data_IF_832316951776
#
_entry.id   IF_832316951776
#
_cell.length_a   1.000
_cell.length_b   1.000
_cell.length_c   1.000
_cell.angle_alpha   90.00
_cell.angle_beta   90.00
_cell.angle_gamma   90.00
#
_symmetry.space_group_name_H-M   'P 1'
#
loop_
_entity.id
_entity.type
_entity.pdbx_description
1 polymer ?
#
# COMPACT_ATOMS: atom_id res chain seq x y z
N UNK A 1 -0.54 4.22 5.46
CA UNK A 1 0.39 3.19 5.16
C UNK A 1 -0.68 1.90 5.22
N UNK A 2 0.04 1.30 4.41
CA UNK A 2 -0.12 -0.60 4.22
C UNK A 2 0.53 -1.25 4.57
N UNK A 3 1.71 -0.33 5.34
CA UNK A 3 2.66 -1.55 6.34
C UNK A 3 3.11 -0.53 7.31
N UNK A 4 3.15 -0.81 8.62
CA UNK A 4 4.12 -0.31 9.92
C UNK A 4 5.31 -0.70 9.71
N UNK A 5 6.19 0.16 10.19
CA UNK A 5 7.73 0.83 10.19
C UNK A 5 7.99 0.95 11.45
N UNK A 6 8.49 0.47 12.48
CA UNK A 6 9.12 1.08 13.84
C UNK A 6 10.45 0.27 14.14
N UNK A 7 11.29 1.51 15.11
CA UNK A 7 12.60 0.87 15.51
C UNK A 7 13.11 2.17 16.40
N UNK A 8 14.16 2.09 17.03
CA UNK A 8 14.42 2.47 17.48
C UNK A 8 15.40 3.98 16.37
N UNK A 9 15.60 5.06 16.53
CA UNK A 9 16.89 6.16 15.99
C UNK A 9 18.29 5.82 16.44
N UNK A 10 19.01 5.86 15.58
CA UNK A 10 20.20 5.56 15.78
C UNK A 10 20.73 4.11 15.17
N UNK A 11 19.19 2.89 14.93
CA UNK A 11 19.81 1.84 14.34
C UNK A 11 19.28 2.16 12.22
N UNK A 12 20.44 0.92 11.46
CA UNK A 12 20.44 1.03 10.48
C UNK A 12 18.95 1.15 10.07
N UNK A 13 18.23 -0.12 10.44
CA UNK A 13 17.02 -1.06 9.60
C UNK A 13 15.78 -1.07 10.62
N UNK A 14 14.78 -0.67 10.51
CA UNK A 14 13.51 -0.67 11.53
C UNK A 14 13.60 -2.12 12.28
N UNK A 15 13.23 -2.13 13.50
CA UNK A 15 13.45 -3.05 14.24
C UNK A 15 12.09 -4.18 14.23
N UNK A 16 11.10 -3.68 13.69
CA UNK A 16 9.97 -4.02 12.90
C UNK A 16 9.69 -3.71 11.56
N UNK A 17 8.79 -4.44 10.70
CA UNK A 17 8.30 -4.24 9.25
C UNK A 17 6.88 -5.33 9.39
N UNK A 18 5.63 -4.62 9.52
CA UNK A 18 4.16 -5.85 9.18
C UNK A 18 3.33 -4.89 8.77
N UNK A 19 2.39 -5.93 7.88
CA UNK A 19 1.18 -5.18 7.22
C UNK A 19 0.71 -4.39 8.53
N UNK A 20 0.08 -2.91 7.92
CA UNK A 20 -0.86 -2.46 8.69
C UNK A 20 -2.60 -3.06 8.57
N UNK A 21 -2.79 -3.78 9.53
CA UNK A 21 -3.95 -4.52 8.83
C UNK A 21 -4.20 -5.85 10.81
N UNK A 22 -5.58 -5.41 11.06
CA UNK A 22 -6.13 -6.29 11.76
C UNK A 22 -7.31 -7.55 11.50
N UNK A 23 -7.26 -8.58 11.83
CA UNK A 23 -8.09 -9.50 11.90
C UNK A 23 -8.47 -9.87 12.60
N UNK A 24 -9.95 -9.78 12.70
CA UNK A 24 -10.81 -10.99 13.64
C UNK A 24 -11.79 -12.09 12.86
N UNK A 25 -12.15 -13.13 13.37
CA UNK A 25 -12.11 -14.48 13.66
C UNK A 25 -13.82 -13.96 12.55
N UNK A 26 -14.09 -14.95 11.82
CA UNK A 26 -15.28 -15.07 10.75
C UNK A 26 -16.30 -15.50 11.63
N UNK A 27 -16.20 -16.33 12.02
CA UNK A 27 -17.22 -17.43 12.94
C UNK A 27 -16.58 -17.36 14.30
N UNK A 28 -17.18 -17.36 15.18
CA UNK A 28 -16.35 -17.22 16.85
C UNK A 28 -16.51 -18.54 17.54
N UNK A 29 -17.96 -19.60 16.90
CA UNK A 29 -17.88 -20.79 17.42
C UNK A 29 -17.79 -21.66 16.67
N UNK A 30 -16.77 -21.37 15.29
CA UNK A 30 -16.70 -22.34 14.94
C UNK A 30 -14.59 -22.77 14.71
N UNK A 31 -14.05 -21.91 15.56
CA UNK A 31 -12.60 -21.83 15.85
C UNK A 31 -12.07 -21.74 17.21
N UNK A 32 -13.32 -22.32 18.15
CA UNK A 32 -12.86 -22.87 19.31
C UNK A 32 -11.91 -24.18 19.26
N UNK A 33 -10.91 -23.70 19.76
CA UNK A 33 -9.75 -24.31 20.17
C UNK A 33 -8.64 -24.62 19.15
N UNK A 34 -9.12 -23.82 17.78
CA UNK A 34 -8.21 -23.36 16.47
C UNK A 34 -6.88 -22.21 16.68
N UNK A 35 -7.78 -21.58 17.31
CA UNK A 35 -7.10 -20.30 17.02
C UNK A 35 -7.50 -19.14 18.40
N UNK A 36 -6.57 -19.20 19.38
CA UNK A 36 -6.41 -18.42 20.58
C UNK A 36 -6.26 -17.09 20.31
N UNK A 37 -7.72 -16.30 20.58
CA UNK A 37 -7.56 -14.85 20.82
C UNK A 37 -9.04 -14.51 19.68
N UNK A 38 -9.02 -13.39 19.94
CA UNK A 38 -10.65 -12.04 19.51
C UNK A 38 -9.52 -11.91 17.83
N UNK A 39 -8.59 -11.43 18.14
CA UNK A 39 -7.91 -10.13 17.37
C UNK A 39 -6.39 -10.84 16.84
N UNK A 40 -6.23 -10.25 15.81
CA UNK A 40 -4.47 -10.64 15.14
C UNK A 40 -4.43 -9.28 14.38
N UNK A 41 -2.94 -9.06 14.66
CA UNK A 41 -2.24 -7.78 13.79
C UNK A 41 -1.35 -8.38 12.93
N UNK A 42 -0.98 -7.54 11.83
CA UNK A 42 0.04 -8.12 10.99
C UNK A 42 0.39 -9.13 10.20
N UNK A 43 1.30 -9.39 10.81
CA UNK A 43 2.03 -10.45 9.70
C UNK A 43 1.16 -11.94 10.24
N UNK A 44 0.53 -12.10 11.91
CA UNK A 44 -0.05 -13.08 12.22
C UNK A 44 -1.56 -13.11 11.67
N UNK A 45 -1.79 -12.03 11.54
CA UNK A 45 -3.25 -11.79 10.95
C UNK A 45 -3.32 -12.34 8.97
N UNK A 46 -2.57 -11.97 8.53
CA UNK A 46 -2.04 -12.72 7.29
C UNK A 46 -1.96 -13.85 7.17
N UNK A 47 -1.17 -14.64 8.06
CA UNK A 47 -1.05 -16.42 8.20
C UNK A 47 -2.93 -16.89 8.07
N UNK A 48 -3.52 -16.35 8.97
CA UNK A 48 -4.43 -16.52 9.35
C UNK A 48 -5.67 -16.17 8.64
N UNK A 49 -5.06 -15.19 7.15
CA UNK A 49 -6.51 -14.07 6.62
C UNK A 49 -7.55 -15.84 6.26
N UNK A 50 -7.72 -16.61 5.86
CA UNK A 50 -8.46 -17.07 5.28
C UNK A 50 -9.66 -17.49 6.33
N UNK A 51 -9.60 -17.65 7.52
CA UNK A 51 -10.30 -17.62 9.03
C UNK A 51 -10.81 -16.71 9.49
N UNK A 52 -10.20 -14.98 9.39
CA UNK A 52 -9.93 -14.17 9.50
C UNK A 52 -11.01 -12.76 8.51
N UNK A 53 -11.65 -11.65 9.04
CA UNK A 53 -12.05 -11.05 8.11
C UNK A 53 -10.77 -10.15 8.66
N UNK A 54 -10.30 -9.48 7.58
CA UNK A 54 -9.29 -8.34 7.12
C UNK A 54 -10.01 -7.39 7.70
N UNK A 55 -9.22 -6.18 8.61
CA UNK A 55 -9.63 -4.64 8.38
C UNK A 55 -8.25 -3.97 8.15
N UNK A 56 -8.47 -2.87 7.67
CA UNK A 56 -7.12 -1.79 7.36
C UNK A 56 -7.45 -0.57 8.26
N UNK A 57 -6.65 -0.17 8.96
CA UNK A 57 -7.39 1.22 10.22
C UNK A 57 -7.31 2.34 9.27
N UNK A 58 -6.38 2.21 7.85
CA UNK A 58 -6.03 3.39 7.11
C UNK A 58 -6.43 3.45 5.94
N UNK A 59 -6.75 4.38 5.39
CA UNK A 59 -7.45 4.53 3.98
C UNK A 59 -6.50 6.17 3.27
N UNK A 60 -6.33 5.90 2.28
CA UNK A 60 -5.24 6.89 1.72
C UNK A 60 -4.73 8.30 2.43
N UNK A 61 -3.95 7.13 3.45
CA UNK A 61 -2.74 7.65 4.52
C UNK A 61 -3.35 7.90 5.70
N UNK A 62 -4.96 8.48 5.88
CA UNK A 62 -5.48 8.74 6.84
C UNK A 62 -6.17 7.76 8.05
N UNK A 63 -6.30 7.86 8.92
CA UNK A 63 -6.73 7.09 10.29
C UNK A 63 -7.77 6.96 10.12
N UNK A 64 -8.88 6.42 9.89
CA UNK A 64 -10.25 5.96 9.89
C UNK A 64 -10.53 5.09 10.85
N UNK A 65 -9.81 3.91 11.35
CA UNK A 65 -10.22 3.27 12.36
C UNK A 65 -9.36 3.38 13.82
N UNK A 66 -9.60 4.28 14.75
CA UNK A 66 -8.60 4.88 16.03
C UNK A 66 -8.63 3.45 16.68
N UNK A 67 -9.66 2.59 17.12
CA UNK A 67 -9.43 1.42 17.67
C UNK A 67 -8.39 0.62 17.56
N UNK A 68 -8.40 0.10 16.13
CA UNK A 68 -7.93 -0.65 15.17
C UNK A 68 -5.95 -0.62 15.54
N UNK A 69 -5.97 1.28 14.76
CA UNK A 69 -4.99 2.22 15.27
C UNK A 69 -3.93 1.68 16.60
N UNK A 70 -4.79 2.08 17.37
CA UNK A 70 -4.09 1.98 18.89
C UNK A 70 -3.78 0.81 19.44
N UNK A 71 -4.65 -0.36 19.14
CA UNK A 71 -4.30 -1.60 19.11
C UNK A 71 -2.99 -2.00 18.23
N UNK A 72 -3.25 -1.54 17.24
CA UNK A 72 -1.30 -1.63 16.41
C UNK A 72 -0.50 -1.00 16.97
N UNK A 73 -0.68 0.01 17.47
CA UNK A 73 0.58 0.69 18.27
C UNK A 73 0.76 -0.21 19.43
N UNK A 74 -0.01 -0.52 20.23
CA UNK A 74 -0.04 -1.38 21.66
C UNK A 74 1.26 -2.45 21.08
N UNK A 75 0.70 -3.25 20.14
CA UNK A 75 1.54 -4.33 19.66
C UNK A 75 3.22 -4.17 18.90
N UNK A 76 3.27 -2.87 18.34
CA UNK A 76 4.46 -2.27 18.39
C UNK A 76 5.25 -1.91 19.28
N UNK A 77 4.56 -1.72 20.60
CA UNK A 77 5.50 -1.43 21.84
C UNK A 77 5.39 -3.08 22.59
N UNK A 78 4.86 -3.73 22.97
CA UNK A 78 4.59 -4.86 23.51
C UNK A 78 5.18 -6.11 22.88
N UNK A 79 4.89 -6.50 21.78
CA UNK A 79 5.37 -7.56 21.09
C UNK A 79 6.80 -7.70 20.16
N UNK A 80 6.88 -6.21 19.67
CA UNK A 80 7.81 -6.08 18.57
C UNK A 80 9.04 -5.10 19.21
N UNK A 81 8.62 -4.39 19.92
CA UNK A 81 9.74 -3.41 20.38
C UNK A 81 9.81 -4.13 21.33
N UNK A 82 8.85 -4.54 22.45
CA UNK A 82 9.08 -5.00 23.81
C UNK A 82 9.88 -3.95 24.84
N UNK A 83 9.42 -2.79 24.84
CA UNK A 83 9.94 -1.66 25.11
C UNK A 83 8.44 -1.25 26.43
N UNK A 84 8.74 -0.20 27.30
CA UNK A 84 7.91 0.79 27.84
C UNK A 84 7.66 2.32 27.14
N UNK A 85 6.18 2.18 26.95
CA UNK A 85 5.79 3.59 25.83
C UNK A 85 6.48 4.89 26.62
N UNK A 86 6.72 4.85 28.03
CA UNK A 86 6.26 5.77 29.24
C UNK A 86 8.14 6.50 28.91
N UNK A 87 9.24 5.57 28.81
CA UNK A 87 10.69 5.70 28.89
C UNK A 87 11.04 6.15 27.44
N UNK A 88 10.58 6.14 26.10
CA UNK A 88 10.71 6.54 24.69
C UNK A 88 10.05 7.85 24.69
N UNK A 89 10.49 9.26 23.83
CA UNK A 89 9.71 10.12 23.01
C UNK A 89 9.94 9.29 21.88
N UNK A 90 8.74 9.93 20.94
CA UNK A 90 7.96 9.24 19.98
C UNK A 90 8.31 10.19 18.72
N UNK A 91 8.70 9.72 17.77
CA UNK A 91 8.77 10.21 15.85
C UNK A 91 7.66 9.71 15.37
N UNK A 92 6.02 10.31 15.12
CA UNK A 92 5.61 9.84 14.34
C UNK A 92 5.53 10.54 13.00
N UNK A 93 5.41 9.63 12.06
CA UNK A 93 5.02 10.11 10.41
C UNK A 93 3.68 10.01 10.04
N UNK A 94 3.60 11.46 8.92
CA UNK A 94 2.25 11.48 8.66
C UNK A 94 2.52 11.61 6.71
N UNK A 95 1.51 11.96 6.09
CA UNK A 95 1.16 11.97 4.77
C UNK A 95 0.88 13.90 4.97
N UNK A 96 1.46 14.39 3.60
CA UNK A 96 1.00 15.42 3.26
C UNK A 96 -0.62 15.55 3.66
N UNK A 97 -0.79 16.86 4.24
CA UNK A 97 -2.44 17.51 4.16
C UNK A 97 -3.40 16.54 4.85
N UNK A 98 -2.70 15.70 6.09
CA UNK A 98 -3.37 14.99 6.83
C UNK A 98 -4.09 15.79 7.68
N UNK A 99 -5.24 15.95 8.03
CA UNK A 99 -6.23 16.62 9.04
C UNK A 99 -5.78 16.98 10.57
N UNK A 100 -5.96 17.66 10.36
CA UNK A 100 -5.62 18.49 11.81
C UNK A 100 -6.00 17.69 12.90
N UNK A 101 -7.68 17.67 12.81
CA UNK A 101 -7.76 16.74 13.86
C UNK A 101 -7.62 15.39 13.99
N UNK A 102 -6.68 14.55 12.97
CA UNK A 102 -5.99 13.28 13.12
C UNK A 102 -5.00 13.09 13.69
N UNK A 103 -4.32 14.58 13.47
CA UNK A 103 -2.90 14.61 14.78
C UNK A 103 -3.17 15.14 16.14
N UNK A 104 -4.32 15.37 16.66
CA UNK A 104 -4.60 15.81 17.82
C UNK A 104 -5.15 14.35 18.29
N UNK A 105 -6.41 13.59 17.60
CA UNK A 105 -6.33 12.16 18.24
C UNK A 105 -5.11 11.69 18.53
N UNK A 106 -4.35 11.60 17.65
CA UNK A 106 -2.94 10.99 17.52
C UNK A 106 -1.97 11.22 18.96
N UNK A 107 -2.25 12.54 18.89
CA UNK A 107 -1.26 12.99 20.32
C UNK A 107 -1.70 12.60 20.97
N UNK A 108 -3.25 12.63 21.52
CA UNK A 108 -3.98 12.39 22.67
C UNK A 108 -3.83 10.82 23.15
N UNK A 109 -4.22 9.99 21.96
CA UNK A 109 -3.92 8.46 22.41
C UNK A 109 -2.25 8.66 23.03
N UNK A 110 -1.10 8.79 22.31
CA UNK A 110 0.07 8.75 22.26
C UNK A 110 0.51 9.74 24.01
N UNK A 111 -0.28 10.78 24.22
CA UNK A 111 -0.04 11.11 25.98
C UNK A 111 -1.13 10.71 26.90
N UNK A 112 -2.35 9.77 26.36
CA UNK A 112 -3.09 9.52 27.67
C UNK A 112 -3.11 7.79 27.87
N UNK A 113 -2.95 7.40 26.75
CA UNK A 113 -2.99 5.82 26.60
C UNK A 113 -1.35 5.44 26.68
N UNK A 114 -0.35 5.90 26.10
CA UNK A 114 1.01 5.10 25.67
C UNK A 114 1.94 5.69 27.09
N UNK A 115 1.38 7.05 27.54
CA UNK A 115 1.79 7.76 28.42
C UNK A 115 3.18 8.38 28.01
N UNK A 116 3.75 8.77 26.74
CA UNK A 116 4.91 8.72 25.64
C UNK A 116 5.72 9.89 26.65
N UNK A 117 6.69 10.40 27.05
CA UNK A 117 7.18 11.94 27.62
C UNK A 117 7.59 12.72 26.48
N UNK A 118 7.53 12.36 25.13
CA UNK A 118 7.43 13.17 24.34
C UNK A 118 7.11 12.98 22.99
N UNK A 119 6.18 13.70 22.07
CA UNK A 119 5.66 13.10 20.91
C UNK A 119 6.52 14.11 19.71
N UNK A 120 7.14 14.61 18.58
CA UNK A 120 7.12 15.18 17.20
C UNK A 120 6.25 14.21 16.19
N UNK A 121 5.85 14.52 15.16
CA UNK A 121 5.14 14.58 13.86
C UNK A 121 6.25 15.03 12.62
N UNK A 122 6.34 14.31 12.13
CA UNK A 122 6.95 15.28 10.38
C UNK A 122 6.56 14.23 9.42
N UNK A 123 6.57 14.61 8.41
CA UNK A 123 6.23 13.90 7.41
C UNK A 123 7.03 13.30 6.51
N UNK A 124 6.62 12.07 6.00
CA UNK A 124 7.67 11.07 5.42
C UNK A 124 8.80 10.98 4.44
N UNK A 125 8.23 12.10 3.44
CA UNK A 125 8.82 12.45 2.34
C UNK A 125 10.12 13.58 3.02
N UNK A 126 10.35 14.52 4.28
CA UNK A 126 11.35 15.12 4.94
C UNK A 126 11.82 14.24 5.57
N UNK A 127 11.87 13.34 6.05
CA UNK A 127 12.92 11.92 6.40
C UNK A 127 12.99 11.38 5.54
N UNK A 128 12.89 10.90 4.48
CA UNK A 128 13.22 10.36 3.29
C UNK A 128 14.70 11.55 2.70
N UNK A 129 14.01 12.53 2.43
CA UNK A 129 15.16 13.15 1.62
C UNK A 129 16.56 13.55 2.87
N UNK A 130 16.51 13.41 4.20
CA UNK A 130 17.40 13.56 4.95
C UNK A 130 18.15 11.75 5.13
N UNK A 131 17.14 11.03 4.90
CA UNK A 131 17.91 9.61 4.67
C UNK A 131 19.31 9.80 3.71
N UNK A 132 18.88 10.24 2.57
CA UNK A 132 19.81 10.86 1.61
C UNK A 132 21.00 11.35 1.56
N UNK A 133 21.24 12.04 2.87
CA UNK A 133 21.90 13.51 2.69
C UNK A 133 22.07 14.36 2.40
N UNK A 134 20.53 14.76 1.87
CA UNK A 134 19.94 15.92 1.70
C UNK A 134 19.24 16.68 2.27
N UNK A 135 19.34 18.04 2.13
CA UNK A 135 18.33 18.87 2.43
C UNK A 135 17.42 19.91 1.59
N UNK A 136 17.96 20.05 0.39
CA UNK A 136 16.94 20.55 -0.37
C UNK A 136 16.79 19.23 -2.01
N UNK A 137 15.85 19.67 -2.53
CA UNK A 137 15.06 18.37 -3.37
C UNK A 137 13.70 17.94 -3.49
N UNK A 138 12.96 17.48 -4.51
CA UNK A 138 11.55 17.10 -4.37
C UNK A 138 11.64 15.88 -3.73
N UNK A 139 10.77 15.02 -3.41
CA UNK A 139 10.43 13.73 -3.10
C UNK A 139 9.47 13.13 -3.35
N UNK A 140 9.45 12.32 -4.41
CA UNK A 140 7.72 11.50 -5.07
C UNK A 140 8.23 10.38 -3.97
N UNK A 141 6.89 10.10 -3.36
CA UNK A 141 6.68 9.22 -2.41
C UNK A 141 5.53 8.58 -3.07
N UNK A 142 5.59 7.03 -3.51
CA UNK A 142 3.73 6.46 -4.07
C UNK A 142 3.77 5.22 -3.32
N UNK A 143 3.24 5.18 -1.83
CA UNK A 143 2.73 4.20 -1.62
C UNK A 143 1.82 3.07 -1.56
N UNK A 144 1.25 2.64 -0.79
CA UNK A 144 0.08 2.29 -0.55
C UNK A 144 -1.59 2.79 -0.98
N UNK A 145 -1.61 3.71 -0.22
CA UNK A 145 -3.10 4.47 -0.14
C UNK A 145 -3.04 6.10 -1.19
N UNK A 146 -1.57 6.76 -0.84
CA UNK A 146 -1.55 7.86 -1.35
C UNK A 146 -0.15 7.89 -2.54
N UNK A 147 -0.45 9.10 -3.01
CA UNK A 147 1.18 9.60 -3.79
C UNK A 147 1.10 11.06 -3.71
N UNK A 148 2.74 11.14 -3.41
CA UNK A 148 2.34 12.41 -3.41
C UNK A 148 3.79 13.17 -3.77
N UNK A 149 4.07 14.54 -3.99
CA UNK A 149 5.45 15.06 -4.58
C UNK A 149 5.56 16.53 -3.76
N UNK A 150 6.64 16.52 -2.57
CA UNK A 150 7.03 17.13 -1.47
C UNK A 150 8.29 17.81 -2.01
N UNK A 151 8.20 19.40 -2.65
CA UNK A 151 9.55 20.18 -2.74
C UNK A 151 9.81 20.46 -1.12
N UNK A 152 10.71 20.34 -1.38
CA UNK A 152 12.02 20.71 0.26
C UNK A 152 12.98 21.77 -0.34
N UNK A 153 13.05 23.03 0.68
CA UNK A 153 14.28 23.61 0.76
C UNK A 153 14.85 24.03 2.03
N UNK A 154 16.29 23.63 1.98
CA UNK A 154 16.74 23.91 3.53
C UNK A 154 16.35 23.23 4.56
N UNK A 155 16.01 21.94 4.24
CA UNK A 155 14.71 21.11 5.22
C UNK A 155 13.37 21.26 5.62
N UNK A 156 13.32 22.52 4.86
CA UNK A 156 11.38 22.97 4.79
C UNK A 156 10.85 22.55 3.57
N UNK A 157 9.46 21.88 4.18
CA UNK A 157 8.48 21.21 3.16
C UNK A 157 8.05 22.75 2.96
N UNK A 158 8.15 23.26 0.96
CA UNK A 158 7.24 24.42 0.66
C UNK A 158 5.36 23.83 0.69
N UNK A 159 4.85 23.89 1.58
CA UNK A 159 3.45 23.56 1.46
C UNK A 159 2.54 24.00 0.35
N UNK A 160 2.74 25.12 0.15
CA UNK A 160 1.96 25.63 -1.32
C UNK A 160 2.01 24.81 -2.76
N UNK A 161 3.74 24.16 -2.97
CA UNK A 161 3.71 23.38 -4.16
C UNK A 161 3.90 22.17 -3.85
N UNK A 162 3.19 21.15 -2.41
CA UNK A 162 2.95 20.05 -1.91
C UNK A 162 1.76 19.44 -3.45
N UNK A 163 2.00 18.61 -4.28
CA UNK A 163 1.09 17.78 -4.89
C UNK A 163 0.48 16.73 -4.31
N UNK A 164 -0.83 15.75 -3.98
CA UNK A 164 -0.78 14.98 -3.67
C UNK A 164 -1.92 14.20 -4.33
N UNK A 165 -1.92 13.28 -4.65
CA UNK A 165 -2.99 12.08 -5.47
C UNK A 165 -3.48 10.92 -4.51
N UNK A 166 -4.65 11.00 -4.57
CA UNK A 166 -5.25 9.42 -3.51
C UNK A 166 -4.99 8.26 -4.52
N UNK A 167 -4.39 8.13 -5.92
CA UNK A 167 -4.02 6.96 -6.25
C UNK A 167 -2.88 6.19 -6.06
N UNK A 168 -2.61 5.04 -5.74
CA UNK A 168 -1.09 4.69 -5.22
C UNK A 168 -1.38 2.88 -5.52
N UNK A 169 -0.52 1.99 -4.84
CA UNK A 169 -0.17 0.77 -4.62
C UNK A 169 -1.58 -0.11 -4.21
N UNK A 170 -2.31 0.32 -3.61
CA UNK A 170 -4.01 0.06 -3.46
C UNK A 170 -4.49 -0.34 -4.21
N UNK A 171 -4.87 0.98 -5.44
CA UNK A 171 -5.59 1.32 -6.51
C UNK A 171 -5.20 0.03 -7.66
N UNK A 172 -3.81 -0.21 -7.73
CA UNK A 172 -3.09 -1.10 -8.74
C UNK A 172 -3.49 -2.70 -8.76
N UNK A 173 -3.63 -2.98 -7.13
CA UNK A 173 -4.10 -4.11 -6.49
C UNK A 173 -5.44 -4.49 -7.07
N UNK A 174 -6.61 -3.26 -6.62
CA UNK A 174 -7.53 -3.65 -7.09
C UNK A 174 -8.31 -3.36 -8.89
N UNK A 175 -7.13 -2.61 -9.38
CA UNK A 175 -7.39 -2.61 -10.93
C UNK A 175 -6.90 -3.98 -11.26
N UNK A 176 -5.92 -5.14 -10.69
CA UNK A 176 -5.07 -5.96 -11.23
C UNK A 176 -6.34 -6.93 -11.01
N UNK A 177 -6.91 -7.10 -9.71
CA UNK A 177 -8.23 -7.63 -9.12
C UNK A 177 -9.43 -8.10 -10.01
N UNK A 178 -9.58 -6.53 -10.64
CA UNK A 178 -10.43 -6.56 -11.79
C UNK A 178 -9.97 -7.34 -13.61
N UNK A 179 -8.89 -6.93 -13.53
CA UNK A 179 -8.47 -7.61 -14.75
C UNK A 179 -8.18 -8.78 -14.51
N UNK A 180 -7.64 -9.81 -13.31
CA UNK A 180 -7.62 -11.19 -13.73
C UNK A 180 -9.22 -11.35 -13.55
N UNK A 181 -9.75 -11.01 -13.09
CA UNK A 181 -11.54 -11.87 -12.81
C UNK A 181 -11.63 -11.52 -14.33
N UNK A 182 -11.41 -10.33 -15.60
CA UNK A 182 -11.76 -10.88 -17.29
C UNK A 182 -10.83 -11.80 -17.52
N UNK A 183 -10.17 -11.96 -17.04
CA UNK A 183 -9.46 -13.08 -17.71
C UNK A 183 -9.77 -14.66 -16.58
N UNK A 184 -10.69 -14.59 -16.25
CA UNK A 184 -11.49 -15.46 -16.08
C UNK A 184 -11.24 -16.08 -14.08
N UNK A 185 -10.26 -15.41 -13.23
CA UNK A 185 -9.85 -15.34 -12.02
C UNK A 185 -10.32 -14.91 -11.09
N UNK A 186 -11.67 -15.48 -10.34
CA UNK A 186 -12.37 -14.79 -8.94
C UNK A 186 -11.63 -14.70 -8.01
N UNK A 187 -10.95 -13.70 -7.58
CA UNK A 187 -10.17 -13.54 -6.78
C UNK A 187 -10.75 -12.47 -6.01
N UNK A 188 -12.12 -12.53 -5.08
CA UNK A 188 -12.54 -11.14 -4.51
C UNK A 188 -12.90 -11.38 -2.72
N UNK A 189 -12.32 -12.22 -2.32
CA UNK A 189 -12.58 -12.40 -0.95
C UNK A 189 -11.67 -11.30 -0.42
N UNK A 190 -11.39 -10.41 0.98
CA UNK A 190 -10.50 -9.92 1.42
C UNK A 190 -8.71 -10.74 1.66
N UNK A 191 -8.92 -12.23 1.95
CA UNK A 191 -8.04 -13.19 1.81
C UNK A 191 -7.33 -12.93 0.48
N UNK A 192 -8.25 -13.34 -0.32
CA UNK A 192 -7.35 -13.16 -1.86
C UNK A 192 -6.78 -12.04 -2.79
N UNK A 193 -7.69 -10.93 -1.86
CA UNK A 193 -7.22 -9.33 -2.35
C UNK A 193 -5.34 -9.16 -1.90
N UNK A 194 -5.20 -10.28 -0.80
CA UNK A 194 -3.77 -10.09 -0.21
C UNK A 194 -2.90 -11.26 -1.48
N UNK A 195 -3.75 -12.11 -1.61
CA UNK A 195 -3.00 -12.46 -2.78
C UNK A 195 -2.42 -11.75 -3.94
N UNK A 196 -3.68 -10.92 -4.69
CA UNK A 196 -3.92 -10.43 -5.84
C UNK A 196 -2.54 -9.25 -5.85
N UNK A 197 -2.42 -8.84 -4.04
CA UNK A 197 -1.43 -8.30 -3.81
C UNK A 197 -0.01 -8.54 -3.92
N UNK A 198 0.68 -10.16 -3.72
CA UNK A 198 1.85 -10.71 -3.96
C UNK A 198 1.40 -10.74 -5.14
N UNK A 199 1.12 -11.52 -6.40
CA UNK A 199 0.69 -11.24 -7.59
C UNK A 199 1.35 -9.77 -8.00
N UNK A 200 1.06 -8.65 -8.14
CA UNK A 200 0.93 -7.86 -8.20
C UNK A 200 2.43 -7.21 -7.89
N UNK A 201 3.19 -7.04 -6.91
CA UNK A 201 4.62 -7.47 -6.11
C UNK A 201 5.62 -8.32 -6.48
N UNK A 202 4.82 -9.32 -6.94
CA UNK A 202 5.86 -10.42 -7.76
C UNK A 202 6.18 -10.54 -9.10
N UNK A 203 5.00 -9.97 -10.32
CA UNK A 203 4.59 -10.39 -11.25
C UNK A 203 4.67 -9.06 -12.70
N UNK A 204 4.23 -7.85 -11.67
CA UNK A 204 3.46 -6.37 -12.21
C UNK A 204 5.07 -5.82 -12.63
N UNK A 205 4.89 -4.95 -13.65
CA UNK A 205 6.15 -4.37 -14.39
C UNK A 205 5.58 -3.00 -15.24
N UNK A 206 5.95 -1.68 -15.16
CA UNK A 206 5.78 -1.34 -16.13
C UNK A 206 6.22 -1.43 -17.78
N UNK A 207 5.76 -0.93 -18.43
CA UNK A 207 6.13 -1.36 -20.07
C UNK A 207 6.86 -0.20 -20.12
N UNK A 208 8.39 -0.88 -21.08
CA UNK A 208 9.10 0.06 -21.33
C UNK A 208 8.71 0.38 -22.89
N UNK A 209 8.60 1.25 -23.36
CA UNK A 209 8.68 1.46 -24.82
C UNK A 209 9.64 1.14 -25.69
N UNK A 210 9.10 0.29 -27.09
CA UNK A 210 10.09 -0.66 -27.42
C UNK A 210 10.41 -1.82 -27.05
N UNK A 211 9.80 -2.63 -26.41
CA UNK A 211 10.13 -3.86 -25.62
C UNK A 211 8.92 -4.09 -26.05
N UNK A 212 7.27 -4.54 -25.98
CA UNK A 212 5.94 -4.29 -26.28
C UNK A 212 5.46 -3.33 -26.85
N UNK A 213 5.24 -3.59 -27.97
CA UNK A 213 4.50 -3.37 -29.18
C UNK A 213 2.41 -3.22 -29.01
N UNK A 214 2.62 -3.65 -27.64
CA UNK A 214 1.02 -3.74 -27.21
C UNK A 214 0.04 -2.57 -27.37
N UNK A 215 0.54 -1.25 -26.97
CA UNK A 215 -0.35 -0.18 -26.42
C UNK A 215 -0.73 0.46 -27.64
N UNK A 216 -0.09 0.37 -28.93
CA UNK A 216 -0.84 1.14 -30.66
C UNK A 216 -2.75 0.75 -30.20
N UNK A 217 -3.22 0.17 -30.19
CA UNK A 217 -4.87 0.00 -30.69
C UNK A 217 -6.09 0.87 -29.61
N UNK A 218 -5.81 1.47 -28.66
CA UNK A 218 -6.98 2.01 -28.34
C UNK A 218 -7.37 3.64 -29.05
N UNK A 219 -6.78 3.49 -29.95
CA UNK A 219 -7.41 4.88 -31.13
C UNK A 219 -7.51 4.38 -32.32
N UNK A 220 -7.74 3.09 -33.07
CA UNK A 220 -8.64 3.07 -33.99
C UNK A 220 -9.53 2.16 -34.44
N UNK A 221 -10.97 3.51 -34.65
CA UNK A 221 -12.19 2.51 -35.32
C UNK A 221 -11.90 1.44 -36.15
N UNK A 222 -12.84 0.52 -36.12
CA UNK A 222 -12.56 -0.66 -37.17
C UNK A 222 -12.31 -0.65 -38.19
N UNK A 223 -11.44 -0.48 -39.45
CA UNK A 223 -11.59 -1.09 -40.66
C UNK A 223 -11.37 -2.62 -41.04
N UNK A 224 -12.31 -2.73 -41.38
CA UNK A 224 -12.12 -3.87 -42.21
C UNK A 224 -11.55 -3.89 -43.03
N UNK A 225 -10.11 -4.75 -42.77
CA UNK A 225 -9.28 -5.45 -43.43
C UNK A 225 -9.04 -6.88 -43.12
N UNK A 226 -9.55 -7.81 -43.82
CA UNK A 226 -9.29 -9.35 -44.01
C UNK A 226 -7.89 -10.17 -44.23
N UNK A 227 -6.85 -9.72 -43.45
CA UNK A 227 -5.44 -10.23 -43.49
C UNK A 227 -5.29 -10.97 -42.42
N UNK A 228 -5.19 -12.89 -42.34
CA UNK A 228 -4.68 -13.52 -41.61
C UNK A 228 -3.41 -12.92 -41.35
N UNK A 229 -2.70 -12.18 -40.57
CA UNK A 229 -1.38 -12.45 -39.81
C UNK A 229 -1.13 -13.13 -38.74
N UNK A 230 -1.23 -14.70 -38.92
CA UNK A 230 -0.47 -15.31 -37.35
C UNK A 230 0.45 -14.59 -36.26
N UNK A 231 0.05 -13.50 -35.85
CA UNK A 231 0.72 -13.01 -34.83
C UNK A 231 1.20 -14.08 -33.98
N UNK A 232 2.49 -14.56 -34.06
CA UNK A 232 3.70 -15.04 -33.29
C UNK A 232 4.08 -14.01 -31.88
N UNK A 233 3.10 -13.71 -31.37
CA UNK A 233 3.49 -13.01 -30.48
C UNK A 233 3.11 -14.11 -29.10
N UNK A 234 3.92 -15.11 -29.18
CA UNK A 234 4.29 -15.70 -27.88
C UNK A 234 4.64 -14.81 -26.73
N UNK A 235 3.22 -14.10 -26.35
CA UNK A 235 3.43 -13.44 -25.01
C UNK A 235 4.32 -14.38 -23.73
N UNK A 236 5.28 -13.89 -23.00
CA UNK A 236 5.75 -14.47 -22.25
C UNK A 236 4.78 -14.19 -20.93
N UNK A 237 3.71 -15.26 -20.80
CA UNK A 237 2.81 -16.28 -19.62
C UNK A 237 3.88 -15.95 -19.02
N UNK A 238 3.65 -15.00 -17.21
CA UNK A 238 4.06 -15.25 -15.94
C UNK A 238 3.28 -16.28 -15.37
N UNK A 239 3.69 -17.23 -15.37
CA UNK A 239 3.22 -18.19 -13.91
C UNK A 239 3.11 -17.68 -12.23
N UNK A 240 2.08 -17.91 -12.05
CA UNK A 240 2.12 -17.16 -10.24
C UNK A 240 1.30 -18.58 -9.53
N UNK A 241 1.71 -19.36 -8.60
CA UNK A 241 1.24 -20.26 -8.41
C UNK A 241 0.52 -19.77 -7.01
N UNK A 242 -1.00 -20.31 -6.90
CA UNK A 242 -2.14 -20.06 -5.63
C UNK A 242 -1.52 -20.58 -4.78
N UNK A 243 -2.00 -20.62 -3.17
CA UNK A 243 -2.07 -21.30 -1.84
C UNK A 243 -2.43 -22.53 -2.00
N UNK A 244 -3.54 -22.61 -2.89
CA UNK A 244 -3.73 -23.74 -3.18
C UNK A 244 -3.33 -24.64 -4.31
N UNK A 245 -2.79 -24.72 -4.70
CA UNK A 245 -1.52 -25.12 -5.55
C UNK A 245 -1.78 -24.63 -7.19
N UNK A 246 -2.92 -24.25 -7.32
CA UNK A 246 -3.39 -23.65 -8.73
C UNK A 246 -2.62 -22.76 -9.37
N UNK A 247 -2.31 -22.75 -10.59
CA UNK A 247 -1.61 -21.89 -11.42
C UNK A 247 -2.31 -20.76 -11.73
N UNK A 248 -2.27 -19.35 -11.66
CA UNK A 248 -2.31 -17.95 -12.45
C UNK A 248 -1.77 -17.72 -13.23
N UNK A 249 -1.92 -17.63 -15.17
CA UNK A 249 -0.68 -17.16 -15.92
C UNK A 249 -1.11 -15.96 -16.20
N UNK A 250 -0.65 -15.06 -16.31
CA UNK A 250 -0.27 -13.73 -16.38
C UNK A 250 0.26 -13.01 -17.70
N UNK A 251 -0.46 -12.30 -18.11
CA UNK A 251 -0.48 -11.57 -19.75
C UNK A 251 -0.46 -9.90 -19.60
N UNK A 252 -0.44 -9.54 -20.27
CA UNK A 252 -1.30 -7.92 -20.16
C UNK A 252 -1.27 -7.56 -18.79
N UNK A 253 -2.44 -8.22 -18.46
CA UNK A 253 -2.92 -8.28 -16.57
C UNK A 253 -1.32 -7.28 -16.03
N UNK A 254 -0.50 -7.58 -15.74
CA UNK A 254 0.97 -7.55 -15.41
C UNK A 254 1.19 -6.11 -15.88
N UNK A 255 1.37 -5.83 -17.00
CA UNK A 255 1.43 -4.40 -17.79
C UNK A 255 0.32 -3.13 -17.28
N UNK A 256 -0.73 -3.63 -17.73
CA UNK A 256 -1.81 -2.97 -17.46
C UNK A 256 -2.01 -2.41 -16.38
N UNK A 257 -2.37 -2.93 -15.13
CA UNK A 257 -2.53 -2.82 -13.58
C UNK A 257 -1.54 -1.65 -13.07
N UNK A 258 -0.55 -1.58 -13.28
CA UNK A 258 0.29 -0.65 -12.67
C UNK A 258 0.29 0.70 -13.86
N UNK A 259 0.10 0.92 -15.13
CA UNK A 259 -0.66 2.18 -16.12
C UNK A 259 -1.72 2.81 -15.49
N UNK A 260 -2.47 2.55 -14.16
CA UNK A 260 -3.75 3.18 -13.82
C UNK A 260 -2.72 4.29 -12.64
N UNK A 261 -1.56 4.21 -12.24
CA UNK A 261 -0.71 5.07 -11.72
C UNK A 261 -0.47 6.62 -12.72
N UNK A 262 -0.35 6.42 -13.70
CA UNK A 262 -0.26 7.03 -14.67
C UNK A 262 -1.60 7.93 -15.70
N UNK A 263 -2.08 7.16 -15.96
CA UNK A 263 -3.37 7.25 -16.71
C UNK A 263 -4.85 6.77 -15.23
N UNK A 264 -4.93 7.69 -14.50
CA UNK A 264 -6.55 7.24 -13.14
C UNK A 264 -7.40 7.01 -13.82
N UNK A 265 -7.74 7.40 -14.94
CA UNK A 265 -8.68 7.70 -15.99
C UNK A 265 -9.02 5.47 -16.35
N UNK A 266 -8.12 4.65 -16.18
CA UNK A 266 -8.67 3.64 -15.96
C UNK A 266 -9.44 2.64 -14.80
N UNK A 267 -8.68 3.56 -14.26
CA UNK A 267 -9.68 3.06 -12.80
C UNK A 267 -10.82 3.80 -12.32
N UNK A 268 -11.03 4.95 -13.22
CA UNK A 268 -12.79 5.95 -13.34
C UNK A 268 -12.07 6.56 -12.48
N UNK A 269 -10.61 7.58 -11.69
CA UNK A 269 -10.51 8.65 -11.10
C UNK A 269 -10.28 9.39 -12.18
N UNK A 270 -10.48 10.99 -12.28
CA UNK A 270 -10.50 12.15 -12.70
C UNK A 270 -9.25 12.85 -12.27
N UNK A 271 -8.48 12.22 -11.31
CA UNK A 271 -7.27 12.50 -10.58
C UNK A 271 -6.22 12.60 -11.66
N UNK A 272 -4.96 13.63 -11.76
CA UNK A 272 -3.48 14.01 -12.52
C UNK A 272 -2.61 12.44 -12.54
N UNK A 273 -2.11 12.47 -13.88
CA UNK A 273 -1.09 10.71 -13.07
C UNK A 273 0.15 11.19 -12.89
N UNK A 274 0.67 10.38 -11.95
CA UNK A 274 2.15 10.35 -11.05
C UNK A 274 2.83 11.23 -12.17
N UNK A 275 3.23 11.15 -13.11
CA UNK A 275 4.02 12.46 -14.25
C UNK A 275 3.88 13.24 -13.86
N UNK A 276 2.81 13.80 -13.77
CA UNK A 276 1.76 15.21 -14.12
C UNK A 276 1.74 15.75 -12.49
N UNK A 277 2.37 15.19 -11.61
CA UNK A 277 2.42 15.52 -9.97
C UNK A 277 3.95 16.17 -9.88
N UNK A 278 4.57 16.05 -10.70
CA UNK A 278 6.14 16.46 -10.60
C UNK A 278 6.24 18.30 -11.50
#
# INVERSE_FOLDING_TARGET
SGTIKAGFAGQDTPKCFFPNCVGRPKHTRAMAGAVEGDRFIGRKAQELRGLLRMRYPMQHGIVEDWEDMEMIWNHVYADELKTLSEEHPVLLTEAPHNPRSNRETAAQIFFETFNVPAMYVSMQAILGLYSSGRTTGVVLDSGDGVTHAVPVYEGFAMPHAIRRIDVAGRDVTEHLQYLLRRSGYYLHTSAEKEIVRAIKEKCCQLAVPGQDDVHQHHHRQPQHDHHQHEHTDSERLVEFTLPDGNIVKLGHERYRAPEALFYPELIGREDVGTHQVL
#
